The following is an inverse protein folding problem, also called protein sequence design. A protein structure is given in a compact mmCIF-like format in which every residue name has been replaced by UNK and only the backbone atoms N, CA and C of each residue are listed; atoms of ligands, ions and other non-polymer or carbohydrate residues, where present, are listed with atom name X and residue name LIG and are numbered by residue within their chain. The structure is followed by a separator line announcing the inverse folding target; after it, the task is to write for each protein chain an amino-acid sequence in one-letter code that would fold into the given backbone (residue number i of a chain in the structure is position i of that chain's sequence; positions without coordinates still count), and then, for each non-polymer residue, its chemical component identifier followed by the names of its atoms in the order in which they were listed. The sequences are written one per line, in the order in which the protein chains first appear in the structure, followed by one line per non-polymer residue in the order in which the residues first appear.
data_IF_865651099652
#
_entry.id   IF_865651099652
#
_cell.length_a   1.000
_cell.length_b   1.000
_cell.length_c   1.000
_cell.angle_alpha   90.00
_cell.angle_beta   90.00
_cell.angle_gamma   90.00
#
_symmetry.space_group_name_H-M   'P 1'
#
loop_
_entity.id
_entity.type
_entity.pdbx_description
1 polymer ?
#
# COMPACT_ATOMS: atom_id res chain seq x y z
N UNK A 1 -12.20 -10.22 -25.34
CA UNK A 1 -13.22 -10.50 -24.27
C UNK A 1 -13.14 -11.23 -23.25
N UNK A 2 -13.26 -12.73 -23.53
CA UNK A 2 -12.79 -13.94 -22.25
C UNK A 2 -11.77 -13.29 -21.37
N UNK A 3 -10.75 -12.56 -22.08
CA UNK A 3 -9.20 -12.38 -21.45
C UNK A 3 -9.60 -11.43 -20.60
N UNK A 4 -10.40 -10.54 -21.17
CA UNK A 4 -10.80 -9.62 -20.63
C UNK A 4 -11.72 -9.39 -19.33
N UNK A 5 -12.53 -10.49 -19.49
CA UNK A 5 -13.31 -10.87 -18.15
C UNK A 5 -12.48 -11.53 -17.28
N UNK A 6 -11.54 -12.70 -17.30
CA UNK A 6 -10.87 -12.80 -16.76
C UNK A 6 -9.95 -12.13 -15.68
N UNK A 7 -9.50 -11.49 -16.43
CA UNK A 7 -8.69 -9.98 -15.68
C UNK A 7 -9.48 -9.27 -14.64
N UNK A 8 -10.65 -8.87 -14.67
CA UNK A 8 -11.53 -8.27 -14.19
C UNK A 8 -11.92 -9.04 -12.97
N UNK A 9 -11.90 -10.51 -13.20
CA UNK A 9 -12.72 -11.35 -12.27
C UNK A 9 -11.25 -11.61 -11.14
N UNK A 10 -10.25 -12.18 -11.87
CA UNK A 10 -9.40 -11.85 -11.22
C UNK A 10 -9.07 -10.65 -10.41
N UNK A 11 -9.14 -9.42 -10.47
CA UNK A 11 -9.22 -8.45 -9.70
C UNK A 11 -9.70 -7.91 -8.68
N UNK A 12 -11.53 -8.16 -8.91
CA UNK A 12 -12.52 -8.58 -8.61
C UNK A 12 -12.44 -9.47 -7.25
N UNK A 13 -11.60 -10.75 -7.42
CA UNK A 13 -11.22 -11.64 -6.30
C UNK A 13 -10.53 -10.83 -5.69
N UNK A 14 -9.15 -10.32 -5.92
CA UNK A 14 -8.18 -9.89 -4.90
C UNK A 14 -9.01 -8.86 -4.00
N UNK A 15 -9.56 -7.43 -4.77
CA UNK A 15 -10.10 -6.68 -3.89
C UNK A 15 -11.09 -6.80 -3.06
N UNK A 16 -11.57 -8.15 -3.43
CA UNK A 16 -12.50 -8.81 -2.29
C UNK A 16 -12.17 -9.50 -0.80
N UNK A 17 -10.89 -10.29 -1.30
CA UNK A 17 -10.10 -10.63 -0.04
C UNK A 17 -9.28 -9.65 0.64
N UNK A 18 -9.34 -8.35 0.17
CA UNK A 18 -8.24 -7.93 1.20
C UNK A 18 -9.05 -6.89 1.88
N UNK A 19 -11.15 -6.72 0.93
CA UNK A 19 -12.07 -6.10 2.14
C UNK A 19 -12.79 -6.76 3.22
N UNK A 20 -12.43 -8.02 2.95
CA UNK A 20 -12.56 -9.38 4.63
C UNK A 20 -11.24 -8.70 5.25
N UNK A 21 -10.54 -8.48 4.74
CA UNK A 21 -8.83 -8.71 5.80
C UNK A 21 -8.93 -7.56 6.50
N UNK A 22 -9.57 -6.42 5.81
CA UNK A 22 -9.21 -5.11 6.49
C UNK A 22 -10.84 -4.99 7.72
N UNK A 23 -11.52 -6.03 7.95
CA UNK A 23 -12.16 -5.93 8.89
C UNK A 23 -13.33 -5.00 9.42
N UNK A 24 -13.53 -4.21 8.23
CA UNK A 24 -14.17 -2.95 8.31
C UNK A 24 -13.67 -1.68 8.43
N UNK A 25 -12.44 -1.24 9.12
CA UNK A 25 -11.82 -0.06 9.20
C UNK A 25 -11.42 0.47 7.97
N UNK A 26 -12.18 1.56 7.49
CA UNK A 26 -12.05 2.26 6.57
C UNK A 26 -11.36 3.42 6.43
N UNK A 27 -9.96 3.06 6.15
CA UNK A 27 -8.82 3.69 6.11
C UNK A 27 -8.72 4.52 4.63
N UNK A 28 -8.19 5.70 4.19
CA UNK A 28 -8.35 6.07 2.68
C UNK A 28 -8.12 5.63 1.25
N UNK A 29 -7.13 4.67 1.93
CA UNK A 29 -6.34 3.84 1.34
C UNK A 29 -7.37 2.58 1.12
N UNK A 30 -8.43 2.21 1.34
CA UNK A 30 -9.43 1.51 1.27
C UNK A 30 -10.68 2.08 0.58
N UNK A 31 -10.61 3.18 0.93
CA UNK A 31 -11.74 3.75 0.32
C UNK A 31 -11.74 3.50 -1.46
N UNK A 32 -10.39 3.94 -2.23
CA UNK A 32 -10.02 3.50 -3.09
C UNK A 32 -9.91 2.58 -4.04
N UNK A 33 -9.97 1.53 -3.00
CA UNK A 33 -10.48 -0.35 -3.16
C UNK A 33 -11.73 -0.18 -3.26
N UNK A 34 -12.40 0.09 -2.32
CA UNK A 34 -13.84 0.15 -2.56
C UNK A 34 -14.62 0.49 -3.20
N UNK A 35 -14.48 1.39 -3.72
CA UNK A 35 -14.97 2.13 -4.98
C UNK A 35 -14.41 1.65 -6.17
N UNK A 36 -12.97 1.48 -6.74
CA UNK A 36 -12.70 0.37 -7.94
C UNK A 36 -13.85 -0.73 -7.60
N UNK A 37 -13.77 -1.71 -6.40
CA UNK A 37 -14.56 -2.61 -6.51
C UNK A 37 -15.81 -2.56 -6.95
N UNK A 38 -16.64 -1.54 -6.37
CA UNK A 38 -18.04 -1.11 -6.92
C UNK A 38 -17.90 -0.63 -8.47
N UNK A 39 -16.75 -0.50 -8.93
CA UNK A 39 -16.80 -0.32 -10.30
C UNK A 39 -16.66 -1.64 -10.96
N UNK A 40 -16.08 -2.29 -10.76
CA UNK A 40 -15.10 -3.32 -11.03
C UNK A 40 -17.08 -4.91 -11.23
N UNK A 41 -17.53 -5.08 -10.03
CA UNK A 41 -17.76 -5.92 -9.98
C UNK A 41 -19.28 -5.99 -10.40
N UNK A 42 -20.13 -4.45 -11.05
CA UNK A 42 -21.46 -4.76 -11.65
C UNK A 42 -20.80 -4.75 -13.59
N UNK A 43 -19.92 -4.48 -13.90
CA UNK A 43 -19.39 -4.05 -15.24
C UNK A 43 -19.07 -5.72 -15.28
N UNK A 44 -18.62 -6.45 -14.33
CA UNK A 44 -18.00 -8.12 -14.71
C UNK A 44 -19.09 -8.70 -14.73
N UNK A 45 -20.41 -8.22 -13.98
CA UNK A 45 -22.00 -9.15 -13.86
C UNK A 45 -22.61 -8.57 -15.17
N UNK A 46 -22.27 -7.70 -16.13
CA UNK A 46 -23.09 -7.35 -16.75
C UNK A 46 -22.80 -7.68 -18.40
N UNK A 47 -21.13 -7.94 -18.24
CA UNK A 47 -20.29 -8.89 -19.48
C UNK A 47 -20.43 -9.78 -19.12
N UNK A 48 -20.95 -10.67 -18.05
CA UNK A 48 -21.00 -11.72 -18.15
C UNK A 48 -22.50 -12.08 -19.05
N UNK A 49 -23.67 -11.56 -18.01
CA UNK A 49 -24.96 -11.47 -18.74
C UNK A 49 -24.41 -11.40 -20.89
N UNK A 50 -23.89 -10.34 -20.45
CA UNK A 50 -23.89 -10.12 -22.42
C UNK A 50 -23.69 -11.34 -23.19
N UNK A 51 -22.06 -11.92 -22.54
CA UNK A 51 -21.65 -13.22 -23.40
C UNK A 51 -22.72 -13.96 -23.46
N UNK A 52 -23.72 -14.11 -22.15
CA UNK A 52 -24.51 -15.21 -22.34
C UNK A 52 -25.45 -15.31 -22.86
N UNK A 53 -26.07 -14.05 -23.63
CA UNK A 53 -26.71 -13.55 -24.65
C UNK A 53 -26.36 -12.50 -26.37
N UNK A 54 -26.59 -13.52 -27.18
CA UNK A 54 -26.02 -13.12 -28.15
C UNK A 54 -27.11 -12.05 -29.38
N UNK A 55 -28.35 -11.92 -28.60
CA UNK A 55 -29.54 -11.39 -29.59
C UNK A 55 -29.47 -10.12 -29.06
N UNK A 56 -28.29 -8.86 -28.79
CA UNK A 56 -28.58 -7.58 -28.31
C UNK A 56 -27.52 -6.69 -29.33
N UNK A 57 -27.79 -5.47 -29.43
CA UNK A 57 -27.47 -4.43 -30.87
C UNK A 57 -26.21 -4.51 -30.21
N UNK A 58 -24.80 -4.34 -30.74
CA UNK A 58 -23.26 -4.13 -30.61
C UNK A 58 -23.13 -3.03 -29.84
N UNK A 59 -23.63 -1.91 -30.28
CA UNK A 59 -23.88 -0.20 -28.80
C UNK A 59 -24.07 -0.49 -28.03
N UNK A 60 -24.79 -1.54 -27.10
CA UNK A 60 -24.83 -1.91 -25.68
C UNK A 60 -23.49 -2.75 -25.02
N UNK A 61 -23.14 -3.13 -25.57
CA UNK A 61 -22.18 -3.45 -25.19
C UNK A 61 -20.89 -2.16 -25.74
N UNK A 62 -20.69 -1.42 -26.51
CA UNK A 62 -20.50 -0.45 -26.60
C UNK A 62 -20.48 0.53 -25.37
N UNK A 63 -20.94 1.03 -25.57
CA UNK A 63 -21.95 1.86 -24.03
C UNK A 63 -21.23 1.31 -22.47
N UNK A 64 -21.94 -0.15 -22.40
CA UNK A 64 -21.17 -0.38 -20.99
C UNK A 64 -19.26 -0.43 -20.95
N UNK A 65 -18.73 -0.61 -22.00
CA UNK A 65 -17.35 -0.57 -22.29
C UNK A 65 -16.71 1.06 -22.15
N UNK A 66 -17.93 1.68 -22.93
CA UNK A 66 -17.37 3.31 -22.13
C UNK A 66 -17.73 3.87 -20.99
N UNK A 67 -18.63 3.46 -20.37
CA UNK A 67 -18.80 4.06 -18.58
C UNK A 67 -17.74 3.03 -18.27
N UNK A 68 -17.24 1.73 -18.50
CA UNK A 68 -16.28 1.22 -17.90
C UNK A 68 -15.06 2.07 -17.83
N UNK A 69 -14.64 2.40 -18.85
CA UNK A 69 -13.21 2.43 -19.11
C UNK A 69 -13.19 4.39 -18.40
N UNK A 70 -14.10 5.07 -18.96
CA UNK A 70 -14.57 6.39 -17.94
C UNK A 70 -14.18 6.45 -16.35
N UNK A 71 -15.20 5.25 -15.62
CA UNK A 71 -14.39 5.53 -14.48
C UNK A 71 -13.32 4.68 -13.81
N UNK A 72 -12.39 3.77 -14.96
CA UNK A 72 -11.33 3.38 -14.25
C UNK A 72 -10.13 4.55 -14.88
N UNK A 73 -10.35 5.49 -15.52
CA UNK A 73 -9.73 6.97 -16.06
C UNK A 73 -9.50 7.35 -14.23
N UNK A 74 -10.48 7.59 -13.82
CA UNK A 74 -10.65 8.39 -12.59
C UNK A 74 -9.66 8.37 -11.46
N UNK A 75 -9.39 6.46 -11.70
CA UNK A 75 -8.24 5.67 -10.71
C UNK A 75 -6.81 6.70 -11.22
N UNK A 76 -6.64 6.88 -12.04
CA UNK A 76 -5.18 7.51 -12.31
C UNK A 76 -4.83 9.05 -12.33
N UNK A 77 -4.31 9.28 -10.76
CA UNK A 77 -3.82 10.84 -11.10
C UNK A 77 -3.55 11.81 -12.40
N UNK A 78 -2.18 11.03 -12.81
CA UNK A 78 -1.74 11.57 -14.16
C UNK A 78 -1.99 10.90 -15.39
N UNK A 79 -3.18 10.45 -15.15
CA UNK A 79 -4.08 10.05 -17.47
C UNK A 79 -4.78 11.65 -17.88
N UNK A 80 -4.16 12.03 -18.27
CA UNK A 80 -5.41 12.60 -19.46
C UNK A 80 -6.56 11.71 -19.45
N UNK A 81 -7.63 12.60 -19.73
CA UNK A 81 -8.53 11.49 -20.02
C UNK A 81 -8.31 11.40 -21.74
N UNK A 82 -7.73 9.78 -22.05
CA UNK A 82 -7.52 9.67 -23.30
C UNK A 82 -8.91 9.84 -24.52
N UNK A 83 -9.26 9.51 -25.31
CA UNK A 83 -9.97 9.70 -26.01
C UNK A 83 -10.20 8.44 -26.37
N UNK A 84 -11.36 8.31 -25.74
CA UNK A 84 -12.73 6.95 -25.84
C UNK A 84 -12.86 6.40 -26.95
N UNK A 85 -12.66 5.27 -27.45
CA UNK A 85 -13.04 4.73 -28.94
C UNK A 85 -14.51 5.35 -29.50
N UNK A 86 -14.58 5.88 -30.30
CA UNK A 86 -15.65 6.35 -30.92
C UNK A 86 -16.31 5.18 -31.73
N UNK A 87 -17.57 4.92 -31.23
CA UNK A 87 -18.73 3.88 -32.10
C UNK A 87 -18.76 4.30 -33.55
N UNK A 88 -18.12 2.54 -34.36
CA UNK A 88 -18.67 2.63 -35.57
C UNK A 88 -19.15 1.47 -36.02
N UNK A 89 -20.44 1.10 -36.48
CA UNK A 89 -21.10 0.11 -36.38
C UNK A 89 -20.86 -0.67 -37.61
N UNK A 90 -19.91 0.13 -38.80
CA UNK A 90 -19.31 -0.10 -39.99
C UNK A 90 -17.78 -0.97 -39.77
N UNK A 91 -17.61 -0.51 -39.05
CA UNK A 91 -15.72 -1.15 -38.20
C UNK A 91 -16.00 -1.83 -36.81
N UNK A 92 -16.88 -2.62 -36.49
CA UNK A 92 -16.92 -3.04 -35.25
C UNK A 92 -15.32 -3.59 -34.00
N UNK A 93 -15.06 -4.47 -35.26
CA UNK A 93 -13.64 -4.91 -35.20
C UNK A 93 -12.53 -4.07 -34.76
N UNK A 94 -12.35 -2.94 -35.01
CA UNK A 94 -11.43 -1.74 -34.65
C UNK A 94 -11.77 -1.64 -33.57
N UNK A 95 -13.10 -0.98 -33.45
CA UNK A 95 -13.23 -0.06 -32.17
C UNK A 95 -13.65 -0.94 -30.66
N UNK A 96 -13.80 -2.38 -30.85
CA UNK A 96 -13.84 -3.34 -29.36
C UNK A 96 -12.19 -3.81 -29.18
N UNK A 97 -11.08 -3.78 -30.36
CA UNK A 97 -10.05 -4.30 -30.20
C UNK A 97 -9.57 -2.71 -29.43
N UNK A 98 -9.77 -1.98 -29.49
CA UNK A 98 -8.94 -0.92 -29.21
C UNK A 98 -9.69 -0.57 -27.39
N UNK A 99 -11.16 -0.86 -27.58
CA UNK A 99 -11.51 -0.88 -26.17
C UNK A 99 -10.59 -2.21 -24.77
N UNK A 100 -10.45 -3.04 -26.07
CA UNK A 100 -9.35 -4.64 -25.13
C UNK A 100 -8.53 -3.79 -24.72
N UNK A 101 -7.52 -3.37 -25.42
CA UNK A 101 -6.30 -3.06 -25.71
C UNK A 101 -6.17 -1.69 -24.51
N UNK A 102 -7.01 -0.80 -24.59
CA UNK A 102 -7.18 0.10 -23.49
C UNK A 102 -7.65 -0.34 -22.16
N UNK A 103 -8.67 -1.34 -21.98
CA UNK A 103 -8.68 -1.63 -20.59
C UNK A 103 -8.18 -2.32 -20.01
N UNK A 104 -7.32 -3.23 -20.81
CA UNK A 104 -5.95 -4.22 -20.38
C UNK A 104 -5.08 -2.93 -19.74
N UNK A 105 -4.75 -2.05 -20.24
CA UNK A 105 -3.70 -1.07 -19.76
C UNK A 105 -4.25 -0.39 -18.69
N UNK A 106 -5.73 0.16 -18.59
CA UNK A 106 -6.37 1.08 -17.54
C UNK A 106 -6.72 -0.61 -16.12
N UNK A 107 -7.18 -1.70 -16.77
CA UNK A 107 -6.83 -2.70 -15.71
C UNK A 107 -5.44 -3.12 -14.71
N UNK A 108 -4.50 -2.83 -15.46
CA UNK A 108 -3.22 -2.93 -14.73
C UNK A 108 -3.20 -1.97 -14.27
N UNK A 109 -3.10 -0.64 -14.28
CA UNK A 109 -2.68 0.56 -13.65
C UNK A 109 -3.40 0.85 -12.60
N UNK A 110 -5.23 0.51 -12.73
CA UNK A 110 -5.78 1.27 -11.94
C UNK A 110 -5.99 0.25 -10.31
N UNK A 111 -4.79 -0.82 -10.11
CA UNK A 111 -4.44 -1.63 -8.53
C UNK A 111 -3.72 -0.27 -7.74
N UNK A 112 -4.51 -0.11 -6.46
CA UNK A 112 -4.28 0.44 -5.43
C UNK A 112 -2.96 -0.54 -5.07
N UNK A 113 -1.90 -0.36 -5.39
CA UNK A 113 -0.85 -0.74 -4.63
C UNK A 113 -1.16 -0.49 -3.55
N UNK A 114 -1.18 -1.35 -2.45
CA UNK A 114 -1.45 -1.25 -1.18
C UNK A 114 0.16 -1.04 -0.49
N UNK A 115 -0.25 0.67 0.26
CA UNK A 115 1.20 0.45 1.14
C UNK A 115 0.50 -0.40 2.31
N UNK A 116 0.77 -1.86 1.99
CA UNK A 116 0.84 -2.38 3.26
C UNK A 116 1.97 -2.27 3.85
N UNK A 117 1.35 -1.41 5.06
CA UNK A 117 2.15 -0.86 6.17
C UNK A 117 3.77 -1.86 6.53
N UNK A 118 4.45 -0.88 6.98
CA UNK A 118 6.16 -1.73 7.24
C UNK A 118 5.79 -2.47 8.20
N UNK A 119 6.32 -4.43 7.59
CA UNK A 119 6.12 -5.01 8.02
C UNK A 119 7.57 -5.58 8.26
N UNK A 120 7.65 -5.52 10.04
CA UNK A 120 8.63 -5.80 10.60
C UNK A 120 8.76 -7.52 10.93
N UNK A 121 10.09 -8.14 9.98
CA UNK A 121 10.51 -9.82 10.27
C UNK A 121 11.62 -9.64 11.14
N UNK A 122 11.57 -10.38 12.09
CA UNK A 122 12.59 -10.72 12.67
C UNK A 122 13.37 -11.46 12.25
N UNK A 123 14.84 -11.70 12.03
CA UNK A 123 15.89 -11.58 11.28
C UNK A 123 16.57 -12.58 12.35
N UNK A 124 17.19 -12.00 13.64
CA UNK A 124 17.97 -12.48 14.72
C UNK A 124 16.83 -12.18 15.94
N UNK A 125 17.76 -12.58 17.17
CA UNK A 125 17.26 -12.31 18.31
C UNK A 125 17.44 -10.79 18.99
N UNK A 126 18.01 -10.05 18.08
CA UNK A 126 18.17 -8.28 18.42
C UNK A 126 18.18 -7.32 17.18
N UNK A 127 17.45 -8.22 15.98
CA UNK A 127 17.76 -7.69 14.51
C UNK A 127 16.53 -7.86 14.48
N UNK A 128 15.32 -6.91 13.69
CA UNK A 128 14.10 -7.00 12.53
C UNK A 128 14.98 -6.19 11.62
N UNK A 129 13.82 -6.57 10.29
CA UNK A 129 14.16 -5.93 9.07
C UNK A 129 12.59 -6.03 8.20
N UNK A 130 12.34 -5.31 7.39
CA UNK A 130 11.41 -4.91 6.65
C UNK A 130 12.61 -4.71 5.11
N UNK A 131 11.87 -5.91 4.36
CA UNK A 131 12.23 -5.57 2.60
C UNK A 131 11.00 -5.15 2.18
N UNK A 132 11.75 -4.52 0.40
CA UNK A 132 10.89 -4.72 -0.41
C UNK A 132 10.03 -3.16 0.12
N UNK A 133 10.51 -2.41 0.99
CA UNK A 133 9.49 -0.88 1.52
C UNK A 133 8.94 -0.25 0.70
N UNK A 134 7.54 -0.03 0.13
CA UNK A 134 7.10 0.73 -0.93
C UNK A 134 7.33 2.23 -0.51
N UNK A 135 8.58 2.73 -1.52
CA UNK A 135 8.93 4.48 -1.43
C UNK A 135 7.69 5.58 -1.15
N UNK A 136 6.99 5.36 -1.43
CA UNK A 136 5.57 6.01 -1.29
C UNK A 136 5.40 6.42 0.03
N UNK A 137 5.48 5.17 0.38
CA UNK A 137 5.31 4.90 2.27
C UNK A 137 6.36 5.88 2.75
N UNK A 138 7.47 5.45 2.58
CA UNK A 138 8.66 6.24 2.88
C UNK A 138 9.03 7.59 3.05
N UNK A 139 8.48 8.32 1.70
CA UNK A 139 8.48 9.70 1.52
C UNK A 139 7.00 10.58 2.05
N UNK A 140 6.10 9.91 2.21
CA UNK A 140 4.71 10.33 1.69
C UNK A 140 3.95 10.55 3.69
N UNK A 141 4.69 9.09 4.52
CA UNK A 141 3.87 9.39 5.74
C UNK A 141 5.51 9.15 6.23
N UNK A 142 4.72 10.17 8.01
CA UNK A 142 5.35 9.72 8.76
C UNK A 142 5.68 8.91 9.88
N UNK A 143 6.51 8.10 9.91
CA UNK A 143 7.12 6.57 10.24
C UNK A 143 7.13 6.47 12.26
N UNK A 144 6.59 5.87 12.33
CA UNK A 144 7.13 5.37 14.02
C UNK A 144 6.98 4.04 14.45
N UNK A 145 7.84 3.44 15.25
CA UNK A 145 7.87 2.45 16.09
C UNK A 145 6.70 2.85 17.10
N UNK A 146 5.65 1.71 17.33
CA UNK A 146 5.11 1.15 18.39
C UNK A 146 5.72 0.34 19.45
N UNK A 147 6.08 0.44 20.40
CA UNK A 147 6.63 -0.54 21.53
C UNK A 147 6.18 -0.66 22.78
N UNK A 148 5.90 -2.13 22.87
CA UNK A 148 5.11 -2.51 24.27
C UNK A 148 6.09 -3.29 25.26
N UNK A 149 6.86 -2.96 25.78
CA UNK A 149 7.69 -2.85 26.92
C UNK A 149 7.24 -3.54 28.29
N UNK A 150 6.88 -4.17 29.14
CA UNK A 150 6.38 -5.08 30.40
C UNK A 150 7.84 -4.19 31.44
N UNK A 151 8.24 -3.04 31.37
CA UNK A 151 8.67 -2.57 32.69
C UNK A 151 8.52 -1.36 33.38
N UNK A 152 8.30 -1.91 34.71
CA UNK A 152 7.79 -0.92 35.65
C UNK A 152 8.74 0.21 35.93
N UNK A 153 9.88 0.53 35.61
CA UNK A 153 10.83 1.84 35.10
C UNK A 153 10.49 2.59 34.06
N UNK A 154 10.21 3.84 34.13
CA UNK A 154 9.63 4.28 32.77
C UNK A 154 10.82 4.50 32.55
N UNK A 155 12.14 4.59 32.96
CA UNK A 155 13.40 4.98 32.83
C UNK A 155 13.95 4.78 30.99
N UNK A 156 13.10 3.05 30.71
CA UNK A 156 13.54 2.63 29.34
C UNK A 156 12.85 3.15 28.06
N UNK A 157 11.83 3.95 28.31
CA UNK A 157 11.69 4.73 27.19
C UNK A 157 12.90 5.41 26.92
N UNK A 158 13.79 6.28 27.77
CA UNK A 158 14.72 7.26 27.37
C UNK A 158 15.82 6.14 27.00
N UNK A 159 16.14 5.16 27.33
CA UNK A 159 16.97 3.81 27.05
C UNK A 159 16.97 3.20 25.80
N UNK A 160 15.57 3.27 25.20
CA UNK A 160 15.19 2.96 24.32
C UNK A 160 15.28 3.34 22.46
N UNK A 161 15.48 4.62 23.06
CA UNK A 161 15.96 6.11 22.17
C UNK A 161 17.00 6.16 21.67
N UNK A 162 17.33 5.72 22.99
CA UNK A 162 19.13 5.83 22.83
C UNK A 162 19.69 4.89 22.26
N UNK A 163 19.41 3.57 22.78
CA UNK A 163 19.74 1.99 22.42
C UNK A 163 19.50 1.77 21.13
N UNK A 164 18.44 1.58 20.38
CA UNK A 164 17.62 0.70 19.60
C UNK A 164 18.31 1.79 18.28
N UNK A 165 18.60 1.34 17.41
CA UNK A 165 19.43 1.52 15.99
C UNK A 165 18.57 1.22 14.98
N UNK A 166 18.07 2.25 13.96
CA UNK A 166 17.62 2.59 12.96
C UNK A 166 18.22 2.70 11.89
N UNK A 167 18.04 2.20 10.53
CA UNK A 167 19.03 2.25 9.00
C UNK A 167 17.94 1.57 8.15
N UNK A 168 19.29 1.76 6.96
CA UNK A 168 18.90 0.61 5.95
C UNK A 168 19.57 -1.04 6.06
N UNK A 169 18.92 -2.10 5.66
CA UNK A 169 19.23 -3.26 6.19
C UNK A 169 21.26 -3.28 5.90
N UNK A 170 21.06 -3.02 4.86
CA UNK A 170 22.52 -2.75 4.64
C UNK A 170 23.46 -2.11 4.87
N UNK A 171 22.86 -0.77 5.99
CA UNK A 171 23.97 -0.54 6.56
C UNK A 171 23.38 -0.39 8.78
N UNK A 172 23.28 -1.85 8.69
CA UNK A 172 22.72 -2.03 9.84
C UNK A 172 24.00 -1.91 10.92
N UNK A 173 24.80 -2.91 10.29
CA UNK A 173 26.04 -3.80 10.80
C UNK A 173 26.93 -2.91 10.96
N UNK A 174 26.85 -1.70 9.81
CA UNK A 174 28.02 -0.48 10.02
C UNK A 174 27.94 0.49 11.04
N UNK A 175 25.99 0.84 10.98
CA UNK A 175 25.72 1.81 12.27
C UNK A 175 26.12 1.50 13.38
N UNK A 176 26.12 -0.23 13.58
CA UNK A 176 26.55 -0.94 15.00
C UNK A 176 27.88 -0.80 15.07
N UNK A 177 28.56 -1.49 13.96
CA UNK A 177 30.60 -1.15 14.35
C UNK A 177 30.69 -0.05 14.69
N UNK A 178 30.23 0.98 13.95
CA UNK A 178 30.82 2.52 14.23
C UNK A 178 30.29 3.07 14.82
N UNK A 179 29.39 3.07 16.14
CA UNK A 179 28.86 3.77 17.18
C UNK A 179 28.32 5.15 15.97
N UNK A 180 27.64 4.53 14.82
CA UNK A 180 26.83 5.76 14.10
C UNK A 180 25.81 5.94 14.86
N UNK A 181 24.75 7.21 14.64
CA UNK A 181 23.72 7.51 15.24
C UNK A 181 22.84 6.94 14.64
N UNK A 182 22.48 6.19 12.98
CA UNK A 182 21.40 5.93 12.01
C UNK A 182 20.19 7.12 12.17
N UNK A 183 19.66 5.98 11.56
CA UNK A 183 18.50 6.94 11.44
C UNK A 183 17.74 7.44 12.78
N UNK A 184 17.52 8.44 12.94
CA UNK A 184 17.25 9.29 14.40
C UNK A 184 15.53 8.60 15.12
N UNK A 185 16.14 7.98 16.40
CA UNK A 185 14.38 7.66 17.01
C UNK A 185 14.75 8.80 17.91
N UNK A 186 13.19 8.99 18.01
CA UNK A 186 12.69 10.36 19.12
C UNK A 186 11.82 9.50 19.68
N UNK A 187 11.73 9.75 21.43
CA UNK A 187 9.90 9.83 21.59
C UNK A 187 9.26 10.69 21.29
N UNK A 188 7.83 9.75 21.21
CA UNK A 188 6.47 10.67 21.04
C UNK A 188 5.55 11.18 21.71
N UNK A 189 5.93 11.57 23.28
CA UNK A 189 4.94 11.69 24.52
C UNK A 189 3.40 11.71 24.04
N UNK A 190 3.21 12.59 22.77
CA UNK A 190 1.71 12.90 22.16
C UNK A 190 1.59 12.11 20.63
N UNK A 191 1.09 11.01 20.29
CA UNK A 191 1.17 10.52 19.00
C UNK A 191 0.06 11.24 18.63
N UNK A 192 -0.06 11.45 17.20
CA UNK A 192 -0.80 12.43 16.53
C UNK A 192 -2.39 12.17 16.43
N UNK A 193 -2.66 12.76 16.14
CA UNK A 193 -4.55 12.27 16.49
C UNK A 193 -5.13 11.18 15.73
N UNK A 194 -4.35 11.08 14.52
CA UNK A 194 -4.71 10.31 12.84
C UNK A 194 -4.19 9.02 13.73
N UNK A 195 -3.42 8.99 14.28
CA UNK A 195 -2.38 7.24 14.60
C UNK A 195 -3.51 6.50 15.91
N UNK A 196 -3.75 5.36 16.04
CA UNK A 196 -4.25 4.33 16.23
C UNK A 196 -4.03 3.81 17.71
N UNK A 197 -3.45 4.75 18.84
CA UNK A 197 -3.32 4.39 19.81
C UNK A 197 -3.56 3.20 20.56
N UNK A 198 -2.84 2.18 21.16
CA UNK A 198 -2.65 1.07 21.48
C UNK A 198 -2.50 1.23 23.16
N UNK A 199 -2.87 0.24 23.89
CA UNK A 199 -3.04 0.69 25.34
C UNK A 199 -1.83 -0.20 25.79
N UNK A 200 -0.87 0.91 26.84
CA UNK A 200 0.59 0.01 26.99
C UNK A 200 1.65 0.34 26.04
N UNK A 201 1.58 0.92 24.69
CA UNK A 201 2.51 1.22 23.70
C UNK A 201 2.90 2.51 23.54
N UNK A 202 4.30 2.77 24.05
CA UNK A 202 5.35 3.42 23.57
C UNK A 202 5.32 4.15 21.94
N UNK A 203 5.55 4.98 21.94
CA UNK A 203 5.55 5.22 20.51
C UNK A 203 6.85 6.26 20.08
N UNK A 204 7.60 5.85 19.27
CA UNK A 204 8.95 6.65 18.63
C UNK A 204 8.69 7.06 17.41
N UNK A 205 9.13 8.15 16.79
CA UNK A 205 9.00 8.73 15.71
C UNK A 205 10.40 8.14 15.30
N UNK A 206 10.49 7.90 13.66
CA UNK A 206 12.01 8.28 13.00
C UNK A 206 12.05 9.26 12.46
N UNK A 207 13.01 9.87 12.54
CA UNK A 207 13.45 11.28 11.99
C UNK A 207 13.77 10.99 10.30
N UNK A 208 13.31 10.92 9.98
CA UNK A 208 12.84 10.70 7.68
C UNK A 208 13.65 12.07 7.72
N UNK A 209 15.07 12.14 7.82
CA UNK A 209 16.15 13.13 7.68
C UNK A 209 17.34 12.47 7.36
N UNK A 210 18.44 13.19 6.44
CA UNK A 210 19.98 12.58 6.84
C UNK A 210 20.31 11.46 6.19
N UNK A 211 21.09 11.65 5.74
CA UNK A 211 22.42 10.44 5.02
C UNK A 211 21.85 9.30 5.36
N UNK A 212 21.10 8.31 6.37
CA UNK A 212 20.87 7.15 6.69
C UNK A 212 19.32 7.16 6.27
N UNK A 213 18.60 8.08 6.25
CA UNK A 213 17.46 7.80 6.03
C UNK A 213 17.67 8.02 4.43
N UNK A 214 17.89 8.74 3.69
CA UNK A 214 18.38 8.92 2.34
C UNK A 214 18.35 6.93 1.84
N UNK A 215 19.97 6.49 2.72
CA UNK A 215 19.87 5.17 2.13
C UNK A 215 18.60 4.09 2.45
N UNK A 216 17.82 4.23 3.43
CA UNK A 216 16.54 3.47 3.59
C UNK A 216 15.10 4.08 2.48
N UNK A 217 15.85 5.30 1.88
CA UNK A 217 14.82 4.86 0.57
C UNK A 217 15.55 4.52 -0.69
N UNK A 218 16.79 4.97 -1.05
CA UNK A 218 17.56 4.14 -2.04
C UNK A 218 17.90 2.39 -1.92
N UNK A 219 17.18 2.06 -0.77
CA UNK A 219 17.93 0.73 -0.72
C UNK A 219 16.08 -0.08 -0.67
N UNK A 220 15.34 0.92 -0.32
CA UNK A 220 13.63 0.49 0.40
C UNK A 220 13.63 -0.42 1.14
N UNK A 221 15.07 -0.88 2.01
CA UNK A 221 14.95 -1.35 3.10
C UNK A 221 14.72 -0.91 4.60
N UNK A 222 14.36 -1.00 5.39
CA UNK A 222 14.84 -0.47 7.12
C UNK A 222 14.84 -1.71 7.72
N UNK A 223 15.85 -1.45 8.71
CA UNK A 223 16.12 -2.67 9.39
C UNK A 223 16.58 -1.73 11.06
N UNK A 224 15.94 -2.36 12.58
CA UNK A 224 15.80 -2.28 13.03
C UNK A 224 16.71 -2.96 14.27
N UNK A 225 17.84 -2.59 14.59
CA UNK A 225 18.42 -3.14 16.31
C UNK A 225 17.80 -3.19 17.38
N UNK A 226 17.72 -3.94 17.99
CA UNK A 226 16.99 -3.64 19.58
C UNK A 226 17.71 -4.56 20.16
N UNK A 227 18.69 -3.55 21.13
CA UNK A 227 19.44 -4.16 22.29
C UNK A 227 18.52 -5.40 23.25
N UNK A 228 19.44 -6.22 23.72
CA UNK A 228 18.86 -7.67 24.68
C UNK A 228 18.43 -7.37 25.46
N UNK A 229 18.80 -5.85 26.28
CA UNK A 229 17.55 -5.91 27.24
C UNK A 229 16.26 -5.72 26.98
N UNK A 230 15.84 -5.10 25.64
CA UNK A 230 14.37 -5.28 25.64
C UNK A 230 14.16 -6.37 24.82
N UNK A 231 14.80 -7.78 25.09
CA UNK A 231 14.19 -9.29 24.91
C UNK A 231 12.82 -9.34 25.09
N UNK A 232 11.70 -9.47 24.15
CA UNK A 232 10.81 -9.96 24.58
C UNK A 232 9.58 -8.54 24.37
N UNK A 233 10.01 -7.46 23.87
CA UNK A 233 9.08 -6.44 23.70
C UNK A 233 8.83 -6.65 22.62
N UNK A 234 7.33 -6.14 22.46
CA UNK A 234 6.64 -6.26 21.10
C UNK A 234 7.01 -4.81 20.25
N UNK A 235 6.82 -4.84 19.12
CA UNK A 235 7.69 -4.23 18.24
C UNK A 235 6.70 -4.19 16.56
N UNK A 236 6.04 -3.04 16.52
CA UNK A 236 5.62 -3.01 15.40
C UNK A 236 5.78 -1.27 14.64
N UNK A 237 5.88 -1.22 12.83
CA UNK A 237 5.67 0.10 12.81
C UNK A 237 4.35 0.65 12.44
N UNK A 238 4.09 1.93 12.81
CA UNK A 238 2.84 2.40 12.49
C UNK A 238 2.87 3.73 11.61
N UNK A 239 2.12 4.12 10.77
CA UNK A 239 2.59 5.16 9.64
C UNK A 239 1.33 5.69 9.66
N UNK A 240 1.79 7.21 9.79
CA UNK A 240 0.45 8.25 9.67
C UNK A 240 0.82 9.12 8.46
N UNK A 241 -0.19 8.82 7.61
CA UNK A 241 -0.38 9.75 6.11
C UNK A 241 -0.51 11.71 6.16
N UNK A 242 0.65 12.30 5.94
CA UNK A 242 0.36 13.48 6.31
C UNK A 242 -0.45 14.16 5.55
#
# INVERSE_FOLDING_TARGET
MDGLMQLMQAKVRVLSERQEASGGDLGASDLSQFLLLQTLRPALAILQHLRGNLGFHPERLFSELTQLASSLVAFRPDAKAGELPQYSHGDLTSVFQRFDEMLRVLLTDVMPKQSAGIKLQRESDALYKAENVDIRLLQGASIFLAVLHDDHDPSWVAEFARQAKCGAREDIELILSSALPGVRITHCQRPPGRLAIKSGYEYFRLEQAGDFWQRVCEHQTLALYMPLTFKGARIEIVTVNE
#
